data_IF_978643262692
#
_entry.id   IF_978643262692
#
_cell.length_a   1.000
_cell.length_b   1.000
_cell.length_c   1.000
_cell.angle_alpha   90.00
_cell.angle_beta   90.00
_cell.angle_gamma   90.00
#
_symmetry.space_group_name_H-M   'P 1'
#
loop_
_entity.id
_entity.type
_entity.pdbx_description
1 polymer ?
#
# COMPACT_ATOMS: atom_id res chain seq x y z
N UNK A 1 -33.64 18.07 -4.01
CA UNK A 1 -34.19 18.64 -3.06
C UNK A 1 -34.78 18.54 -2.19
N UNK A 2 -34.95 18.57 -0.76
CA UNK A 2 -36.14 17.64 -0.02
C UNK A 2 -36.28 18.56 1.25
N UNK A 3 -37.35 19.90 1.00
CA UNK A 3 -37.23 20.75 2.00
C UNK A 3 -38.29 19.79 3.53
N UNK A 4 -37.70 20.02 5.00
CA UNK A 4 -38.58 19.97 5.77
C UNK A 4 -39.20 21.31 6.31
N UNK A 5 -40.47 21.19 6.32
CA UNK A 5 -40.59 21.72 7.49
C UNK A 5 -41.12 21.89 8.54
N UNK A 6 -40.36 22.33 9.74
CA UNK A 6 -41.11 22.03 10.97
C UNK A 6 -41.70 24.05 11.58
N UNK A 7 -42.93 23.40 11.76
CA UNK A 7 -43.62 24.34 13.13
C UNK A 7 -42.57 25.18 14.08
N UNK A 8 -42.89 26.81 14.00
CA UNK A 8 -42.30 27.09 15.19
C UNK A 8 -43.70 28.34 15.60
N UNK A 9 -44.34 28.36 16.76
CA UNK A 9 -45.23 28.86 17.45
C UNK A 9 -45.65 30.29 17.31
N UNK A 10 -44.61 31.26 16.63
CA UNK A 10 -44.35 33.09 16.09
C UNK A 10 -44.79 32.97 14.63
N UNK A 11 -45.84 32.58 14.09
CA UNK A 11 -46.76 32.92 12.95
C UNK A 11 -45.38 33.19 11.31
N UNK A 12 -44.20 33.04 11.76
CA UNK A 12 -43.13 33.34 10.80
C UNK A 12 -42.47 32.15 10.20
N UNK A 13 -42.53 31.90 8.53
CA UNK A 13 -41.86 31.32 8.34
C UNK A 13 -40.16 32.01 7.82
N UNK A 14 -39.36 31.18 8.91
CA UNK A 14 -37.93 31.54 8.53
C UNK A 14 -37.39 30.91 8.13
N UNK A 15 -36.96 30.88 6.28
CA UNK A 15 -36.02 30.19 5.32
C UNK A 15 -34.85 30.16 5.81
N UNK A 16 -34.40 29.31 7.02
CA UNK A 16 -33.10 28.87 7.62
C UNK A 16 -32.60 28.08 6.61
N UNK A 17 -31.45 28.75 5.73
CA UNK A 17 -30.50 27.85 4.55
C UNK A 17 -29.72 27.04 5.79
N UNK A 18 -30.09 25.74 5.32
CA UNK A 18 -28.57 24.45 6.18
C UNK A 18 -27.84 25.44 5.95
N UNK A 19 -26.43 25.50 6.60
CA UNK A 19 -25.49 25.75 6.20
C UNK A 19 -24.77 24.37 5.59
N UNK A 20 -24.12 25.09 4.39
CA UNK A 20 -23.50 24.27 3.59
C UNK A 20 -22.17 24.32 3.71
N UNK A 21 -22.12 22.34 4.92
CA UNK A 21 -20.91 22.55 5.51
C UNK A 21 -19.92 21.99 4.57
N UNK A 22 -20.17 21.67 3.10
CA UNK A 22 -19.29 21.12 2.27
C UNK A 22 -18.12 22.37 2.18
N UNK A 23 -18.44 24.03 2.36
CA UNK A 23 -17.77 25.29 2.13
C UNK A 23 -16.70 25.24 3.62
N UNK A 24 -16.83 24.77 4.31
CA UNK A 24 -16.02 25.07 5.84
C UNK A 24 -14.50 24.33 5.93
N UNK A 25 -14.47 23.36 4.57
CA UNK A 25 -13.44 22.65 4.84
C UNK A 25 -12.21 23.56 3.86
N UNK A 26 -12.05 24.99 3.92
CA UNK A 26 -10.75 25.53 3.81
C UNK A 26 -9.64 25.99 4.68
N UNK A 27 -9.42 24.72 5.63
CA UNK A 27 -8.06 24.46 5.94
C UNK A 27 -7.24 23.30 5.21
N UNK A 28 -6.50 23.77 4.61
CA UNK A 28 -5.67 22.70 4.28
C UNK A 28 -5.02 22.18 5.52
N UNK A 29 -6.01 20.75 6.41
CA UNK A 29 -5.21 19.82 6.84
C UNK A 29 -4.11 19.24 6.12
N UNK A 30 -2.45 19.83 7.07
CA UNK A 30 -1.51 18.48 6.47
C UNK A 30 -2.27 17.31 7.42
N UNK A 31 -2.66 16.56 6.72
CA UNK A 31 -2.89 15.21 7.05
C UNK A 31 -1.93 14.19 7.43
N UNK A 32 -1.03 14.30 8.96
CA UNK A 32 -0.48 13.64 9.37
C UNK A 32 -0.59 12.20 8.49
N UNK A 33 0.68 11.70 8.15
CA UNK A 33 0.53 10.45 7.84
C UNK A 33 0.01 8.84 8.53
N UNK A 34 -1.29 8.49 8.44
CA UNK A 34 -1.56 7.88 9.27
C UNK A 34 -1.06 6.12 9.45
N UNK A 35 0.00 6.68 10.74
CA UNK A 35 0.50 5.26 11.18
C UNK A 35 2.15 5.17 10.24
N UNK A 36 3.11 4.15 10.49
CA UNK A 36 4.26 4.22 9.81
C UNK A 36 4.09 2.84 9.59
N UNK A 37 4.80 1.68 8.07
CA UNK A 37 4.54 0.50 8.36
C UNK A 37 6.12 0.55 8.34
N UNK A 38 6.49 -0.41 9.18
CA UNK A 38 8.06 -1.54 9.30
C UNK A 38 8.87 -1.53 7.55
N UNK A 39 9.99 -1.64 7.88
CA UNK A 39 10.87 -1.87 6.71
C UNK A 39 10.72 -3.02 6.11
N UNK A 40 10.81 -3.63 5.02
CA UNK A 40 11.14 -4.86 4.58
C UNK A 40 11.96 -6.00 5.33
N UNK A 41 11.92 -6.92 5.91
CA UNK A 41 13.14 -7.73 6.18
C UNK A 41 12.97 -9.30 5.53
N UNK A 42 13.39 -9.40 4.54
CA UNK A 42 13.44 -11.30 4.36
C UNK A 42 13.32 -12.41 5.25
N UNK A 43 14.17 -12.10 6.70
CA UNK A 43 14.24 -12.78 7.29
C UNK A 43 12.99 -13.12 8.37
N UNK A 44 12.07 -11.55 8.47
CA UNK A 44 11.02 -12.05 9.31
C UNK A 44 10.33 -11.80 8.91
N UNK A 45 9.52 -11.44 7.54
CA UNK A 45 8.50 -10.95 6.89
C UNK A 45 8.59 -11.91 5.62
N UNK A 46 7.77 -12.34 5.20
CA UNK A 46 6.75 -12.63 3.72
C UNK A 46 6.38 -11.75 2.96
N UNK A 47 7.27 -11.54 1.77
CA UNK A 47 6.93 -10.41 0.90
C UNK A 47 5.50 -9.72 0.86
N UNK A 48 4.69 -11.29 0.11
CA UNK A 48 3.27 -10.85 -0.39
C UNK A 48 2.63 -9.73 0.93
N UNK A 49 2.91 -10.43 2.04
CA UNK A 49 2.35 -10.12 3.15
C UNK A 49 2.83 -8.51 3.74
N UNK A 50 4.15 -8.27 2.89
CA UNK A 50 4.32 -6.82 3.92
C UNK A 50 3.99 -6.06 2.13
N UNK A 51 3.71 -6.34 0.70
CA UNK A 51 2.86 -5.47 0.15
C UNK A 51 1.48 -5.71 -0.07
N UNK A 52 0.96 -5.99 0.74
CA UNK A 52 -0.68 -6.27 1.16
C UNK A 52 -1.05 -4.69 2.38
N UNK A 53 0.02 -5.07 3.56
CA UNK A 53 0.34 -3.85 4.18
C UNK A 53 0.92 -2.66 3.55
N UNK A 54 1.26 -2.71 2.72
CA UNK A 54 1.82 -1.27 1.96
C UNK A 54 0.57 -0.87 0.93
N UNK A 55 -0.04 -1.74 0.52
CA UNK A 55 -1.20 -1.55 -0.51
C UNK A 55 -2.67 -0.55 0.83
N UNK A 56 -2.64 -1.04 1.96
CA UNK A 56 -3.31 -0.77 2.65
C UNK A 56 -3.50 0.92 3.38
N UNK A 57 -1.79 0.81 3.59
CA UNK A 57 -1.07 2.00 3.57
C UNK A 57 -1.55 3.55 2.47
N UNK A 58 -1.52 2.79 1.24
CA UNK A 58 -1.80 3.38 0.12
C UNK A 58 -3.09 3.94 0.11
N UNK A 59 -4.53 2.80 0.50
CA UNK A 59 -5.86 3.40 1.39
C UNK A 59 -5.70 4.75 2.12
N UNK A 60 -5.42 4.05 3.14
CA UNK A 60 -5.25 4.60 4.61
C UNK A 60 -4.40 6.34 4.22
N UNK A 61 -3.82 6.47 3.45
CA UNK A 61 -3.21 8.08 3.06
C UNK A 61 -3.39 8.77 2.09
N UNK A 62 -4.81 7.84 1.64
CA UNK A 62 -5.00 8.74 -0.39
C UNK A 62 -3.67 8.66 -0.68
N UNK A 63 -2.72 7.85 -1.32
CA UNK A 63 -1.66 7.90 -1.85
C UNK A 63 -2.32 7.73 -3.42
N UNK A 64 -1.99 8.67 -4.16
CA UNK A 64 -2.53 8.46 -5.87
C UNK A 64 -1.03 7.63 -6.02
N UNK A 65 -1.68 6.98 -7.06
CA UNK A 65 -0.95 6.31 -8.14
C UNK A 65 0.70 6.83 -8.45
N UNK A 66 0.30 8.08 -8.39
CA UNK A 66 1.97 8.53 -8.98
C UNK A 66 2.79 8.84 -8.06
N UNK A 67 2.42 8.58 -6.91
CA UNK A 67 2.94 8.31 -5.52
C UNK A 67 3.33 7.29 -4.95
N UNK A 68 2.84 6.13 -5.53
CA UNK A 68 2.67 4.57 -4.86
C UNK A 68 4.60 4.31 -5.29
N UNK A 69 4.88 4.66 -6.60
CA UNK A 69 6.66 4.20 -6.41
C UNK A 69 7.27 5.33 -5.14
N UNK A 70 7.30 6.38 -5.17
CA UNK A 70 7.61 7.20 -4.38
C UNK A 70 7.60 6.21 -2.91
N UNK A 71 6.84 6.30 -2.32
CA UNK A 71 6.50 5.77 -1.29
C UNK A 71 6.85 4.54 -0.47
N UNK A 72 6.62 3.40 -2.00
CA UNK A 72 7.75 1.78 -1.90
C UNK A 72 8.79 2.43 -1.63
N UNK A 73 9.78 2.96 -2.53
CA UNK A 73 10.91 3.55 -2.17
C UNK A 73 11.45 3.98 -1.02
N UNK A 74 10.77 4.82 -0.82
CA UNK A 74 11.01 5.58 0.66
C UNK A 74 11.28 4.32 1.78
N UNK A 75 9.73 3.77 2.19
CA UNK A 75 9.29 2.87 2.97
C UNK A 75 9.97 1.20 2.68
N UNK A 76 10.48 0.71 1.99
CA UNK A 76 10.72 -0.94 1.75
C UNK A 76 12.05 -1.16 2.64
N UNK A 77 12.89 0.28 2.99
CA UNK A 77 14.37 0.18 3.69
C UNK A 77 14.99 -0.31 3.22
N UNK A 78 16.30 0.21 3.78
CA UNK A 78 17.43 0.72 2.45
C UNK A 78 18.27 -0.58 1.95
N UNK A 79 18.42 -2.20 2.95
CA UNK A 79 18.91 -3.28 2.30
C UNK A 79 18.12 -3.41 0.76
N UNK A 80 17.29 -3.57 1.46
CA UNK A 80 15.87 -3.93 0.02
C UNK A 80 15.92 -3.37 -1.00
N UNK A 81 16.43 -1.96 -0.74
CA UNK A 81 15.61 -0.34 -1.69
C UNK A 81 17.49 -0.79 -2.64
N UNK A 82 18.79 -0.95 -2.07
CA UNK A 82 19.62 -1.57 -2.64
C UNK A 82 20.01 -2.80 -3.66
N UNK A 83 19.01 -3.73 -2.97
CA UNK A 83 18.70 -5.09 -4.22
C UNK A 83 17.79 -4.37 -5.38
N UNK A 84 17.10 -3.74 -4.84
CA UNK A 84 15.98 -3.43 -6.23
C UNK A 84 16.77 -2.89 -7.26
N UNK A 85 17.40 -1.69 -6.53
CA UNK A 85 18.32 -0.56 -7.68
C UNK A 85 19.45 -1.81 -8.80
N UNK A 86 19.89 -2.66 -7.95
CA UNK A 86 20.97 -3.55 -8.54
C UNK A 86 19.92 -4.26 -9.61
N UNK A 87 18.62 -4.80 -9.12
CA UNK A 87 18.06 -5.30 -10.21
C UNK A 87 17.28 -4.61 -11.44
N UNK A 88 17.38 -3.53 -11.40
CA UNK A 88 16.72 -2.73 -12.30
C UNK A 88 17.44 -2.02 -12.78
N UNK A 89 19.10 -2.00 -13.03
CA UNK A 89 19.46 -1.66 -13.65
C UNK A 89 19.87 -2.14 -15.15
N UNK A 90 20.44 -1.08 -15.96
CA UNK A 90 21.02 0.73 -15.81
C UNK A 90 19.84 1.64 -15.64
N UNK A 91 18.18 1.43 -15.48
CA UNK A 91 17.55 2.33 -15.22
C UNK A 91 17.21 2.38 -13.89
N UNK A 92 16.79 3.77 -13.60
CA UNK A 92 16.41 4.26 -12.20
C UNK A 92 15.28 3.34 -11.25
N UNK A 93 14.83 3.05 -10.33
CA UNK A 93 14.15 2.43 -9.70
C UNK A 93 12.68 3.53 -9.64
N UNK A 94 13.21 4.94 -9.40
CA UNK A 94 12.14 5.98 -9.56
C UNK A 94 11.16 6.00 -10.93
N UNK A 95 11.90 5.28 -11.83
CA UNK A 95 11.34 5.65 -13.88
C UNK A 95 10.81 4.54 -14.24
N UNK A 96 10.10 3.35 -12.74
CA UNK A 96 9.61 2.18 -13.10
C UNK A 96 8.28 2.62 -12.26
N UNK A 97 7.21 1.69 -12.67
CA UNK A 97 6.05 2.00 -12.62
C UNK A 97 5.73 0.98 -10.92
N UNK A 98 4.83 1.28 -9.59
CA UNK A 98 4.83 0.43 -8.49
C UNK A 98 4.64 -0.93 -8.98
N UNK A 99 3.76 -1.68 -10.09
CA UNK A 99 3.35 -2.87 -10.34
C UNK A 99 4.72 -3.17 -11.26
N UNK A 100 5.29 -2.51 -11.29
CA UNK A 100 6.64 -3.53 -12.21
C UNK A 100 7.53 -3.63 -10.99
N UNK A 101 7.63 -2.90 -10.22
CA UNK A 101 8.69 -3.22 -8.65
C UNK A 101 8.29 -4.02 -8.17
N UNK A 102 6.92 -3.74 -7.62
CA UNK A 102 6.43 -5.28 -7.61
C UNK A 102 6.61 -6.89 -7.79
N UNK A 103 6.52 -6.70 -9.55
CA UNK A 103 6.82 -8.12 -9.67
C UNK A 103 8.30 -8.28 -9.91
N UNK A 104 9.25 -7.54 -9.86
CA UNK A 104 10.54 -7.69 -9.64
C UNK A 104 10.74 -8.07 -8.49
N UNK A 105 10.70 -7.77 -7.21
CA UNK A 105 10.57 -7.44 -5.87
C UNK A 105 9.83 -9.08 -5.65
N UNK A 106 8.74 -9.67 -6.24
CA UNK A 106 8.06 -10.97 -6.28
C UNK A 106 9.24 -12.32 -6.89
N UNK A 107 9.50 -11.62 -7.89
CA UNK A 107 10.55 -12.60 -8.49
C UNK A 107 11.43 -13.03 -7.99
N UNK A 108 11.80 -12.06 -7.32
CA UNK A 108 13.22 -12.13 -6.44
C UNK A 108 13.30 -12.65 -4.84
N UNK A 109 11.92 -12.37 -4.46
CA UNK A 109 12.39 -12.90 -3.17
C UNK A 109 11.39 -14.35 -2.99
N UNK A 110 10.64 -14.50 -3.94
CA UNK A 110 9.98 -15.81 -3.90
C UNK A 110 10.10 -16.48 -5.81
N UNK A 111 11.30 -17.07 -5.74
CA UNK A 111 11.40 -17.75 -6.79
C UNK A 111 10.22 -18.86 -6.93
N UNK A 112 9.59 -18.58 -8.06
CA UNK A 112 8.83 -19.50 -8.60
C UNK A 112 9.87 -21.07 -8.37
N UNK A 113 9.11 -21.77 -7.52
CA UNK A 113 10.02 -23.30 -7.33
C UNK A 113 9.84 -23.98 -8.58
N UNK A 114 11.06 -24.39 -8.82
CA UNK A 114 11.50 -25.16 -10.10
C UNK A 114 11.05 -26.34 -9.95
N UNK A 115 10.45 -27.19 -9.97
CA UNK A 115 9.66 -28.90 -9.98
C UNK A 115 10.73 -29.42 -10.10
N UNK A 116 11.98 -29.10 -10.54
CA UNK A 116 13.50 -30.35 -10.18
C UNK A 116 13.65 -29.99 -9.00
N UNK A 117 14.24 -28.76 -8.14
CA UNK A 117 14.16 -28.85 -6.68
C UNK A 117 13.51 -29.59 -5.71
N UNK A 118 11.88 -29.32 -6.21
CA UNK A 118 11.19 -30.48 -5.49
C UNK A 118 11.24 -31.27 -5.12
N UNK A 119 11.38 -32.22 -6.40
CA UNK A 119 11.63 -33.82 -6.84
C UNK A 119 13.02 -33.96 -6.08
N UNK A 120 13.95 -32.82 -6.13
CA UNK A 120 15.40 -33.53 -5.13
C UNK A 120 15.02 -33.33 -3.38
N UNK A 121 14.37 -32.69 -3.71
CA UNK A 121 14.36 -32.04 -1.69
C UNK A 121 13.29 -33.38 -1.38
N UNK A 122 12.20 -34.11 -2.24
CA UNK A 122 11.11 -35.05 -2.34
C UNK A 122 12.29 -36.56 -1.72
N UNK A 123 13.26 -36.79 -2.38
CA UNK A 123 14.29 -37.85 -3.27
C UNK A 123 15.24 -37.67 -1.83
N UNK A 124 15.82 -36.59 -1.20
CA UNK A 124 16.48 -36.48 0.22
C UNK A 124 15.65 -36.84 1.48
N UNK A 125 14.02 -36.40 1.56
CA UNK A 125 13.23 -37.26 2.28
C UNK A 125 13.24 -38.77 2.07
N UNK A 126 14.49 -39.15 2.79
CA UNK A 126 14.65 -40.70 2.65
C UNK A 126 13.66 -41.51 3.39
N UNK A 127 13.21 -42.09 3.13
CA UNK A 127 11.94 -43.12 3.72
C UNK A 127 13.02 -44.12 5.24
N UNK A 128 12.41 -43.71 6.31
CA UNK A 128 12.51 -44.67 7.17
C UNK A 128 12.25 -46.13 6.52
N UNK A 129 13.41 -46.97 6.80
CA UNK A 129 13.03 -48.40 6.76
C UNK A 129 12.51 -48.84 8.04
N UNK A 130 11.55 -49.09 8.28
CA UNK A 130 10.89 -50.08 9.46
C UNK A 130 11.22 -51.55 9.26
#
# INVERSE_FOLDING_TARGET
>A
MSNLLIRSDEGTLVVRETPDFRRLFHGTMSIAALGRIEEFDPAQNDLESYLERLEQYFVANDVTEAKRTAVLLSVIGAKTYEVLKSLVAPDKASAKSYPDLKAVLLSHFKPKPLTIYERFKFRKAVQKDT
#
